data_IF_602402732273
#
_entry.id   IF_602402732273
#
_cell.length_a   1.000
_cell.length_b   1.000
_cell.length_c   1.000
_cell.angle_alpha   90.00
_cell.angle_beta   90.00
_cell.angle_gamma   90.00
#
_symmetry.space_group_name_H-M   'P 1'
#
loop_
_entity.id
_entity.type
_entity.pdbx_description
1 polymer ?
#
# COMPACT_ATOMS: atom_id res chain seq x y z
N UNK A 1 -10.40 8.59 -3.45
CA UNK A 1 -9.69 7.85 -4.81
C UNK A 1 -10.52 5.87 -4.26
N UNK A 2 -10.24 5.39 -5.52
CA UNK A 2 -11.25 4.13 -5.57
C UNK A 2 -10.56 3.14 -4.68
N UNK A 3 -10.82 2.56 -3.69
CA UNK A 3 -11.11 1.37 -2.93
C UNK A 3 -9.69 0.01 -4.24
N UNK A 4 -10.04 -0.18 -5.18
CA UNK A 4 -9.42 -0.94 -5.96
C UNK A 4 -7.95 -0.55 -6.74
N UNK A 5 -7.95 0.58 -6.48
CA UNK A 5 -6.54 1.34 -6.78
C UNK A 5 -5.40 0.91 -6.09
N UNK A 6 -6.25 0.96 -4.66
CA UNK A 6 -5.60 0.96 -3.34
C UNK A 6 -4.97 -0.80 -3.20
N UNK A 7 -5.92 -1.52 -3.42
CA UNK A 7 -5.82 -2.70 -3.27
C UNK A 7 -5.10 -3.54 -3.94
N UNK A 8 -4.28 -3.10 -5.39
CA UNK A 8 -3.27 -3.21 -6.22
C UNK A 8 -2.14 -2.73 -5.32
N UNK A 9 -1.94 -1.58 -4.40
CA UNK A 9 -0.69 -1.29 -3.82
C UNK A 9 -0.14 -2.04 -2.71
N UNK A 10 -1.44 -2.59 -2.15
CA UNK A 10 -1.36 -3.78 -1.20
C UNK A 10 -0.68 -4.95 -1.49
N UNK A 11 -1.33 -5.43 -2.61
CA UNK A 11 -0.50 -6.71 -3.14
C UNK A 11 0.75 -6.63 -3.78
N UNK A 12 0.66 -5.59 -4.21
CA UNK A 12 2.66 -5.27 -4.30
C UNK A 12 3.52 -4.98 -2.61
N UNK A 13 2.99 -4.12 -1.94
CA UNK A 13 3.81 -4.03 -0.72
C UNK A 13 3.92 -5.71 -0.14
N UNK A 14 2.44 -6.37 -0.12
CA UNK A 14 2.65 -8.26 -0.16
C UNK A 14 3.81 -8.93 -0.51
N UNK A 15 3.76 -8.87 -2.12
CA UNK A 15 4.64 -9.48 -3.10
C UNK A 15 6.15 -8.98 -2.34
N UNK A 16 6.48 -7.69 -2.53
CA UNK A 16 7.47 -7.57 -2.54
C UNK A 16 8.31 -7.17 -0.83
N UNK A 17 7.54 -7.54 0.06
CA UNK A 17 7.81 -8.33 1.52
C UNK A 17 8.46 -6.54 2.14
N UNK A 18 7.94 -5.59 1.56
CA UNK A 18 8.96 -4.05 1.56
C UNK A 18 8.48 -2.95 1.08
N UNK A 19 8.09 -2.08 1.95
CA UNK A 19 7.78 -1.05 1.53
C UNK A 19 8.29 0.20 0.46
N UNK A 20 10.01 -0.18 0.99
CA UNK A 20 10.63 0.60 0.19
C UNK A 20 10.59 -0.15 -1.22
N UNK A 21 11.04 -1.56 -1.44
CA UNK A 21 11.22 -2.28 -2.54
C UNK A 21 10.01 -2.16 -3.76
N UNK A 22 8.31 -2.33 -3.19
CA UNK A 22 6.99 -2.02 -3.61
C UNK A 22 7.22 -0.38 -4.12
N UNK A 23 7.13 0.68 -3.53
CA UNK A 23 7.55 2.02 -3.82
C UNK A 23 8.74 2.23 -4.61
N UNK A 24 9.71 1.40 -4.90
CA UNK A 24 10.78 1.61 -6.13
C UNK A 24 10.09 1.28 -7.53
N UNK A 25 9.11 -0.33 -6.94
CA UNK A 25 8.79 -0.93 -8.12
C UNK A 25 7.72 0.06 -9.09
N UNK A 26 6.64 0.53 -7.75
CA UNK A 26 5.68 1.49 -8.22
C UNK A 26 5.72 2.75 -8.76
N UNK A 27 7.33 3.57 -8.66
CA UNK A 27 7.90 4.57 -9.14
C UNK A 27 7.18 5.87 -8.40
N UNK A 28 6.91 5.09 -7.29
CA UNK A 28 6.48 6.33 -6.09
C UNK A 28 7.50 6.96 -4.48
N UNK A 29 7.07 7.48 -4.14
CA UNK A 29 7.39 7.83 -2.59
C UNK A 29 7.10 7.15 -1.82
N UNK A 30 7.79 6.45 -0.70
CA UNK A 30 7.62 5.32 0.22
C UNK A 30 6.63 6.42 0.85
N UNK A 31 6.50 7.29 1.36
CA UNK A 31 5.69 8.06 2.53
C UNK A 31 4.50 8.09 1.77
N UNK A 32 4.71 8.31 0.12
CA UNK A 32 3.35 8.19 -0.26
C UNK A 32 1.98 6.91 -0.19
N UNK A 33 3.28 5.89 -0.59
CA UNK A 33 2.49 3.99 -0.63
C UNK A 33 1.70 4.01 0.82
N UNK A 34 2.70 4.42 1.76
CA UNK A 34 2.98 3.94 3.08
C UNK A 34 0.96 5.00 3.33
N UNK A 35 1.06 6.05 3.25
CA UNK A 35 -0.57 6.62 3.18
C UNK A 35 -1.06 6.29 3.03
N UNK A 36 -1.51 5.95 1.71
CA UNK A 36 -2.53 5.16 1.11
C UNK A 36 -2.79 4.00 1.30
N UNK A 37 -1.75 2.65 1.76
CA UNK A 37 -2.08 1.64 2.37
C UNK A 37 -2.78 1.91 3.91
N UNK A 38 -2.27 2.97 4.71
CA UNK A 38 -2.91 3.37 5.65
C UNK A 38 -4.48 4.14 5.99
N UNK A 39 -5.14 4.30 4.24
CA UNK A 39 -6.02 4.92 4.19
C UNK A 39 -6.85 3.99 3.68
N UNK A 40 -6.40 3.32 2.97
CA UNK A 40 -7.25 1.91 2.89
C UNK A 40 -7.77 0.78 3.77
N UNK A 41 -6.34 0.68 4.96
CA UNK A 41 -7.01 -0.34 6.44
C UNK A 41 -7.80 0.31 6.85
N UNK A 42 -8.06 1.79 7.20
CA UNK A 42 -8.66 2.74 8.19
C UNK A 42 -10.37 2.69 7.21
N UNK A 43 -10.20 2.60 6.37
CA UNK A 43 -11.88 2.61 5.34
C UNK A 43 -12.30 1.11 5.57
N UNK A 44 -11.64 -0.08 5.50
CA UNK A 44 -12.11 -1.42 5.45
C UNK A 44 -11.98 -1.26 7.10
N UNK A 45 -11.69 -1.01 8.16
CA UNK A 45 -11.34 -1.50 9.23
C UNK A 45 -10.54 -2.20 9.65
N UNK A 46 -9.62 -2.67 9.07
CA UNK A 46 -8.35 -3.66 9.41
C UNK A 46 -7.32 -3.73 8.86
N UNK A 47 -6.16 -4.16 9.97
CA UNK A 47 -4.76 -4.18 9.68
C UNK A 47 -4.81 -4.95 8.54
N UNK A 48 -3.66 -4.51 7.54
CA UNK A 48 -3.27 -5.62 6.75
C UNK A 48 -2.02 -6.29 6.73
N UNK A 49 -0.97 -4.94 7.36
CA UNK A 49 0.16 -5.12 7.68
C UNK A 49 0.89 -5.02 8.80
N UNK A 50 2.04 -5.77 9.05
CA UNK A 50 2.48 -5.58 10.25
C UNK A 50 3.96 -5.26 10.28
#
# INVERSE_FOLDING_TARGET
MSHLNDMALFVEVARARSFRKAAEALGMPNSTLSRRISALEKAIGLRLLH
#
